data_IF_796187682707
#
_entry.id   IF_796187682707
#
_cell.length_a   1.000
_cell.length_b   1.000
_cell.length_c   1.000
_cell.angle_alpha   90.00
_cell.angle_beta   90.00
_cell.angle_gamma   90.00
#
_symmetry.space_group_name_H-M   'P 1'
#
loop_
_entity.id
_entity.type
_entity.pdbx_description
1 polymer ?
#
# COMPACT_ATOMS: atom_id res chain seq x y z
N UNK A 1 32.19 0.90 -39.35
CA UNK A 1 32.70 1.40 -37.93
C UNK A 1 32.32 0.66 -37.03
N UNK A 2 33.40 -0.42 -36.28
CA UNK A 2 32.79 -1.02 -35.12
C UNK A 2 32.86 -0.21 -34.16
N UNK A 3 31.85 -0.13 -33.04
CA UNK A 3 31.73 0.53 -31.78
C UNK A 3 32.16 -0.64 -31.06
N UNK A 4 33.05 0.26 -30.07
CA UNK A 4 33.40 -0.72 -28.93
C UNK A 4 32.43 -1.25 -27.78
N UNK A 5 32.39 -2.26 -27.13
CA UNK A 5 31.44 -2.35 -25.82
C UNK A 5 31.70 -1.51 -24.80
N UNK A 6 32.44 -0.45 -24.46
CA UNK A 6 32.80 -0.18 -23.37
C UNK A 6 32.26 1.24 -23.02
N UNK A 7 31.33 1.72 -23.95
CA UNK A 7 30.42 2.86 -23.32
C UNK A 7 29.15 3.07 -23.06
N UNK A 8 28.68 1.97 -21.94
CA UNK A 8 27.35 1.74 -21.45
C UNK A 8 27.12 2.26 -20.17
N UNK A 9 26.95 3.30 -19.83
CA UNK A 9 26.24 3.95 -18.57
C UNK A 9 25.55 2.93 -17.69
N UNK A 10 25.97 2.63 -16.65
CA UNK A 10 24.86 1.42 -15.78
C UNK A 10 23.48 2.04 -15.57
N UNK A 11 22.59 0.97 -15.54
CA UNK A 11 21.19 1.59 -14.85
C UNK A 11 21.72 2.46 -13.56
N UNK A 12 21.20 2.89 -13.21
CA UNK A 12 20.61 4.00 -11.76
C UNK A 12 19.80 2.80 -11.19
N UNK A 13 19.97 2.02 -9.75
CA UNK A 13 19.48 1.45 -8.88
C UNK A 13 18.78 2.41 -8.28
N UNK A 14 17.31 1.89 -7.75
CA UNK A 14 15.97 2.09 -7.26
C UNK A 14 17.10 1.65 -5.58
N UNK A 15 17.40 3.06 -4.77
CA UNK A 15 17.79 3.64 -3.83
C UNK A 15 16.69 2.68 -2.49
N UNK A 16 15.44 2.35 -2.84
CA UNK A 16 14.66 1.67 -1.80
C UNK A 16 15.11 -0.20 -1.76
N UNK A 17 15.93 -0.80 -3.06
CA UNK A 17 16.29 -1.80 -3.18
C UNK A 17 17.94 -2.35 -2.44
N UNK A 18 18.26 -1.38 -1.57
CA UNK A 18 19.72 -1.54 -1.59
C UNK A 18 19.89 -2.67 -0.59
N UNK A 19 20.77 -3.55 -1.34
CA UNK A 19 20.74 -5.28 -0.57
C UNK A 19 20.46 -6.28 -1.50
N UNK A 20 19.72 -6.00 -2.84
CA UNK A 20 19.82 -7.15 -3.44
C UNK A 20 19.88 -6.96 -5.03
N UNK A 21 20.39 -7.74 -5.88
CA UNK A 21 21.03 -8.18 -7.52
C UNK A 21 19.96 -7.80 -8.23
N UNK A 22 19.47 -6.83 -8.73
CA UNK A 22 18.29 -6.61 -9.86
C UNK A 22 18.93 -5.98 -10.49
N UNK A 23 17.81 -6.39 -12.09
CA UNK A 23 17.98 -4.95 -12.94
C UNK A 23 16.37 -4.85 -13.22
N UNK A 24 15.93 -3.25 -13.37
CA UNK A 24 15.29 -2.75 -13.68
C UNK A 24 15.10 -2.64 -15.09
N UNK A 25 14.37 -3.44 -16.17
CA UNK A 25 14.22 -2.88 -17.10
C UNK A 25 13.17 -1.82 -17.97
N UNK A 26 13.21 -0.76 -17.12
CA UNK A 26 12.87 0.62 -17.60
C UNK A 26 13.82 0.90 -18.24
N UNK A 27 14.95 0.48 -18.13
CA UNK A 27 16.54 1.28 -19.07
C UNK A 27 16.46 0.51 -20.34
N UNK A 28 15.70 -1.23 -20.55
CA UNK A 28 15.64 -1.82 -21.81
C UNK A 28 14.43 -1.22 -22.53
N UNK A 29 13.61 -1.32 -22.14
CA UNK A 29 12.03 -0.63 -23.21
C UNK A 29 12.75 1.11 -23.32
N UNK A 30 12.88 1.35 -22.86
CA UNK A 30 12.69 3.41 -22.84
C UNK A 30 13.92 3.73 -23.57
N UNK A 31 15.28 2.67 -23.36
CA UNK A 31 16.60 3.48 -24.15
C UNK A 31 16.55 3.00 -25.67
N UNK A 32 15.73 1.94 -26.20
CA UNK A 32 15.93 1.24 -27.88
C UNK A 32 14.32 1.54 -28.74
N UNK A 33 13.75 2.69 -28.04
CA UNK A 33 12.41 2.90 -28.93
C UNK A 33 12.08 4.00 -29.82
N UNK A 34 13.50 4.25 -29.88
CA UNK A 34 13.02 5.73 -30.78
C UNK A 34 12.66 5.29 -32.04
N UNK A 35 11.16 5.83 -31.69
CA UNK A 35 10.06 5.77 -33.32
C UNK A 35 10.51 6.23 -34.22
N UNK A 36 11.25 6.33 -35.49
CA UNK A 36 11.39 7.60 -37.05
C UNK A 36 10.99 6.81 -38.14
N UNK A 37 10.11 6.82 -38.73
CA UNK A 37 10.15 7.22 -40.26
C UNK A 37 9.82 5.68 -40.95
N UNK A 38 8.77 5.59 -41.29
CA UNK A 38 8.28 4.86 -42.51
C UNK A 38 8.46 3.18 -42.69
N UNK A 39 7.45 2.45 -43.08
CA UNK A 39 7.49 0.54 -43.39
C UNK A 39 8.07 0.64 -44.47
N UNK A 40 8.71 -1.23 -44.24
CA UNK A 40 6.87 -1.74 -44.67
C UNK A 40 6.74 -2.95 -43.67
N UNK A 41 5.79 -3.57 -44.03
CA UNK A 41 5.36 -5.07 -44.28
C UNK A 41 5.98 -5.62 -42.86
N UNK A 42 4.96 -6.61 -42.16
CA UNK A 42 5.00 -7.67 -41.04
C UNK A 42 5.39 -9.24 -41.92
N UNK A 43 7.05 -9.09 -41.93
CA UNK A 43 6.94 -11.28 -42.24
C UNK A 43 6.71 -11.54 -41.50
N UNK A 44 6.23 -12.50 -41.41
CA UNK A 44 6.14 -13.74 -40.88
C UNK A 44 7.55 -14.92 -40.84
N UNK A 45 8.10 -14.04 -39.50
CA UNK A 45 9.31 -14.89 -39.29
C UNK A 45 8.77 -16.13 -38.25
N UNK A 46 9.24 -17.68 -39.04
CA UNK A 46 9.01 -18.44 -38.35
C UNK A 46 10.25 -18.40 -36.78
N UNK A 47 9.73 -18.33 -36.06
CA UNK A 47 10.43 -19.15 -34.26
C UNK A 47 11.23 -19.79 -34.54
N UNK A 48 12.67 -20.51 -35.03
CA UNK A 48 13.34 -21.37 -34.75
C UNK A 48 13.73 -21.61 -33.31
N UNK A 49 14.19 -23.09 -32.81
CA UNK A 49 14.17 -23.90 -31.47
C UNK A 49 14.78 -23.11 -30.81
N UNK A 50 15.83 -22.29 -30.95
CA UNK A 50 17.09 -21.33 -30.38
C UNK A 50 16.12 -20.37 -28.82
N UNK A 51 15.71 -21.09 -28.11
CA UNK A 51 15.37 -20.44 -26.89
C UNK A 51 15.62 -19.17 -26.07
N UNK A 52 16.54 -18.63 -26.98
CA UNK A 52 17.39 -17.66 -26.30
C UNK A 52 17.37 -16.25 -26.63
N UNK A 53 16.40 -15.33 -27.76
CA UNK A 53 16.52 -14.14 -27.74
C UNK A 53 14.87 -13.35 -27.96
N UNK A 54 14.78 -12.34 -27.23
CA UNK A 54 13.19 -11.73 -27.87
C UNK A 54 13.33 -10.53 -28.83
N UNK A 55 12.26 -10.71 -29.55
CA UNK A 55 12.51 -9.39 -30.74
C UNK A 55 11.48 -8.50 -30.00
N UNK A 56 12.13 -7.37 -29.77
CA UNK A 56 10.80 -5.90 -29.45
C UNK A 56 11.21 -4.72 -30.40
N UNK A 57 10.41 -4.95 -31.48
CA UNK A 57 10.55 -4.02 -32.56
C UNK A 57 12.37 -3.89 -33.12
N UNK A 58 12.57 -4.80 -33.74
CA UNK A 58 13.92 -4.82 -33.83
C UNK A 58 15.19 -4.87 -33.16
N UNK A 59 14.99 -5.08 -31.89
CA UNK A 59 16.23 -5.20 -31.28
C UNK A 59 16.07 -6.97 -30.49
N UNK A 60 16.91 -7.61 -30.47
CA UNK A 60 17.39 -8.65 -29.96
C UNK A 60 17.71 -8.51 -28.36
N UNK A 61 17.08 -9.00 -27.35
CA UNK A 61 17.29 -8.80 -25.75
C UNK A 61 17.86 -10.32 -25.79
N UNK A 62 19.23 -10.55 -25.44
CA UNK A 62 19.97 -11.85 -25.14
C UNK A 62 19.59 -12.46 -23.65
N UNK A 63 18.83 -13.39 -23.21
CA UNK A 63 18.96 -13.74 -21.83
C UNK A 63 20.33 -14.62 -21.81
N UNK A 64 21.64 -14.75 -22.61
CA UNK A 64 23.07 -14.80 -22.28
C UNK A 64 23.40 -13.79 -21.21
N UNK A 65 23.25 -12.43 -21.69
CA UNK A 65 23.70 -11.12 -21.16
C UNK A 65 23.39 -11.46 -19.73
N UNK A 66 22.14 -11.45 -19.11
CA UNK A 66 21.65 -11.46 -18.15
C UNK A 66 22.35 -13.06 -17.65
N UNK A 67 22.59 -13.92 -17.60
CA UNK A 67 22.91 -14.85 -16.83
C UNK A 67 24.61 -14.99 -16.93
N UNK A 68 25.35 -14.24 -17.48
CA UNK A 68 26.42 -13.30 -17.50
C UNK A 68 26.69 -12.71 -16.40
N UNK A 69 25.90 -11.74 -16.10
CA UNK A 69 25.98 -10.71 -14.71
C UNK A 69 25.45 -11.51 -13.02
N UNK A 70 25.55 -12.42 -13.09
CA UNK A 70 25.79 -13.13 -11.44
C UNK A 70 24.56 -13.00 -11.17
N UNK A 71 23.27 -12.10 -11.89
CA UNK A 71 22.22 -12.01 -11.04
C UNK A 71 20.91 -13.32 -11.25
N UNK A 72 20.39 -12.81 -9.67
CA UNK A 72 19.52 -14.22 -9.32
C UNK A 72 18.01 -13.93 -9.51
N UNK A 73 17.55 -12.70 -9.55
CA UNK A 73 16.40 -12.46 -9.77
C UNK A 73 16.07 -10.95 -10.69
N UNK A 74 15.02 -11.13 -11.91
CA UNK A 74 14.84 -10.57 -13.14
C UNK A 74 13.56 -9.94 -12.79
N UNK A 75 13.49 -8.97 -12.99
CA UNK A 75 12.00 -7.49 -13.37
C UNK A 75 11.78 -7.28 -14.43
N UNK A 76 10.75 -7.26 -14.46
CA UNK A 76 9.55 -7.01 -15.60
C UNK A 76 8.77 -5.83 -15.12
N UNK A 77 9.09 -4.72 -15.48
CA UNK A 77 8.38 -3.80 -15.16
C UNK A 77 7.39 -3.25 -16.49
N UNK A 78 6.36 -4.40 -16.78
CA UNK A 78 5.35 -4.20 -18.54
C UNK A 78 4.70 -2.97 -18.39
N UNK A 79 4.79 -1.89 -18.84
CA UNK A 79 3.32 -0.73 -19.19
C UNK A 79 2.23 -1.84 -19.73
N UNK A 80 0.99 -1.31 -19.77
CA UNK A 80 -0.36 -1.53 -20.16
C UNK A 80 -0.49 -1.55 -21.29
N UNK A 81 0.41 -1.16 -22.20
CA UNK A 81 0.30 -1.03 -23.71
C UNK A 81 1.30 -2.13 -24.33
N UNK A 82 2.17 -3.06 -23.65
CA UNK A 82 2.76 -4.13 -23.86
C UNK A 82 2.10 -5.55 -23.09
N UNK A 83 0.63 -5.05 -23.07
CA UNK A 83 0.26 -6.12 -22.52
C UNK A 83 -0.27 -7.78 -22.99
N UNK A 84 0.33 -7.22 -24.13
CA UNK A 84 0.45 -8.15 -25.41
C UNK A 84 1.58 -9.21 -25.42
N UNK A 85 2.74 -8.70 -24.49
CA UNK A 85 4.05 -9.73 -24.43
C UNK A 85 3.87 -10.59 -23.18
N UNK A 86 2.78 -10.49 -22.33
CA UNK A 86 3.06 -10.95 -21.10
C UNK A 86 2.59 -12.26 -21.44
N UNK A 87 2.31 -13.22 -22.28
CA UNK A 87 1.81 -14.37 -22.43
C UNK A 87 3.69 -15.02 -22.80
N UNK A 88 3.95 -14.54 -23.70
CA UNK A 88 5.62 -14.63 -23.95
C UNK A 88 6.66 -14.68 -22.64
N UNK A 89 6.18 -14.14 -22.17
CA UNK A 89 7.11 -13.80 -20.46
C UNK A 89 6.61 -14.41 -19.48
N UNK A 90 5.41 -15.34 -19.42
CA UNK A 90 5.30 -16.36 -18.39
C UNK A 90 5.56 -17.50 -19.43
N UNK A 91 5.64 -17.96 -20.68
CA UNK A 91 6.21 -18.91 -21.05
C UNK A 91 7.78 -19.12 -20.85
N UNK A 92 8.41 -18.03 -20.66
CA UNK A 92 9.96 -17.93 -20.65
C UNK A 92 9.99 -17.99 -18.98
N UNK A 93 9.41 -18.44 -18.30
CA UNK A 93 9.73 -18.21 -16.90
C UNK A 93 9.07 -17.25 -15.92
N UNK A 94 8.48 -16.63 -16.25
CA UNK A 94 8.25 -15.05 -15.56
C UNK A 94 7.07 -15.70 -14.41
N UNK A 95 6.41 -15.24 -13.22
CA UNK A 95 5.31 -15.07 -12.69
C UNK A 95 5.09 -13.46 -12.11
N UNK A 96 3.83 -13.17 -12.04
CA UNK A 96 2.89 -11.88 -12.07
C UNK A 96 3.36 -11.54 -9.96
N UNK A 97 4.18 -10.22 -9.79
CA UNK A 97 4.95 -10.14 -8.70
C UNK A 97 3.10 -9.53 -7.98
N UNK A 98 2.87 -8.02 -8.49
CA UNK A 98 2.38 -7.05 -8.20
C UNK A 98 1.82 -6.43 -9.39
N UNK A 99 0.64 -5.35 -9.86
CA UNK A 99 0.39 -4.56 -11.15
C UNK A 99 -0.39 -3.72 -10.17
N UNK A 100 0.06 -2.31 -11.02
CA UNK A 100 -1.04 -1.04 -10.84
C UNK A 100 -1.31 -0.63 -12.32
N UNK A 101 -2.76 0.43 -12.11
CA UNK A 101 -3.81 0.80 -13.53
C UNK A 101 -2.70 0.84 -14.53
N UNK A 102 -1.27 1.00 -14.72
CA UNK A 102 -0.37 1.52 -15.63
C UNK A 102 0.71 0.05 -16.31
N UNK A 103 0.98 -0.58 -15.49
CA UNK A 103 1.91 -1.77 -15.18
C UNK A 103 1.26 -3.21 -14.73
N UNK A 104 1.68 -4.15 -15.39
CA UNK A 104 2.45 -5.26 -14.57
C UNK A 104 3.59 -5.57 -14.25
N UNK A 105 3.58 -5.83 -13.13
CA UNK A 105 5.36 -6.53 -12.31
C UNK A 105 5.49 -8.19 -12.99
N UNK A 106 5.97 -8.23 -13.26
CA UNK A 106 6.80 -10.01 -13.63
C UNK A 106 8.40 -9.98 -12.83
N UNK A 107 8.31 -11.09 -12.43
CA UNK A 107 9.59 -11.33 -12.36
C UNK A 107 9.79 -13.05 -12.38
N UNK A 108 11.25 -13.31 -12.56
CA UNK A 108 12.07 -14.27 -12.70
C UNK A 108 13.49 -14.64 -12.07
N UNK A 109 13.23 -15.58 -10.70
CA UNK A 109 14.19 -16.40 -10.39
C UNK A 109 14.53 -17.20 -11.16
N UNK A 110 16.30 -16.95 -11.55
CA UNK A 110 17.07 -17.75 -12.39
C UNK A 110 18.28 -18.96 -12.13
N UNK A 111 18.42 -18.59 -10.33
CA UNK A 111 19.30 -18.76 -9.70
C UNK A 111 18.88 -20.68 -9.05
N UNK A 112 19.99 -21.30 -9.70
CA UNK A 112 19.61 -22.48 -8.51
C UNK A 112 19.30 -23.30 -7.76
N UNK A 113 19.53 -21.90 -6.67
CA UNK A 113 18.76 -21.49 -5.23
C UNK A 113 17.36 -21.49 -5.38
N UNK A 114 16.99 -21.56 -3.99
CA UNK A 114 15.47 -21.19 -3.69
C UNK A 114 15.23 -19.57 -3.66
N UNK A 115 14.01 -19.49 -4.19
CA UNK A 115 13.74 -18.06 -4.04
C UNK A 115 13.44 -16.85 -3.08
N UNK A 116 14.35 -15.88 -3.05
CA UNK A 116 14.76 -15.28 -2.11
C UNK A 116 13.34 -14.09 -2.00
N UNK A 117 12.73 -13.91 -3.09
CA UNK A 117 11.72 -12.77 -3.47
C UNK A 117 10.69 -12.91 -2.85
N UNK A 118 10.43 -11.84 -1.69
CA UNK A 118 9.34 -11.61 -1.15
C UNK A 118 7.92 -12.02 -1.87
N UNK A 119 6.89 -12.26 -1.55
CA UNK A 119 5.78 -12.34 -1.89
C UNK A 119 5.24 -10.42 -1.87
N UNK A 120 4.29 -10.11 -2.91
CA UNK A 120 3.69 -9.18 -2.85
C UNK A 120 2.72 -8.69 -1.56
N UNK A 121 2.40 -7.79 -1.92
CA UNK A 121 1.68 -6.96 -0.29
C UNK A 121 0.96 -8.01 0.00
N UNK A 122 1.14 -7.75 1.28
CA UNK A 122 0.46 -9.31 2.13
C UNK A 122 -0.85 -9.10 3.11
N UNK A 123 -0.64 -7.67 3.73
CA UNK A 123 -1.60 -6.79 4.16
C UNK A 123 -2.52 -5.70 3.31
N UNK A 124 -3.24 -5.34 3.90
CA UNK A 124 -3.96 -3.87 3.42
C UNK A 124 -4.11 -3.27 4.90
N UNK A 125 -3.78 -1.95 5.08
CA UNK A 125 -3.85 -1.54 5.93
C UNK A 125 -4.81 -0.35 6.08
N UNK A 126 -5.70 -0.47 7.32
CA UNK A 126 -7.25 0.26 7.63
C UNK A 126 -7.10 1.24 8.95
N UNK A 127 -8.13 1.97 9.16
CA UNK A 127 -7.42 2.94 10.46
C UNK A 127 -9.24 3.03 10.76
N UNK A 128 -9.28 3.35 11.91
CA UNK A 128 -10.55 3.89 12.54
C UNK A 128 -10.20 4.87 13.93
N UNK A 129 -10.87 6.42 13.59
CA UNK A 129 -11.09 7.17 14.01
C UNK A 129 -11.82 7.10 15.48
N UNK A 130 -11.28 7.33 16.46
CA UNK A 130 -12.39 7.71 17.78
C UNK A 130 -11.64 9.47 18.48
N UNK A 131 -12.99 10.20 18.31
CA UNK A 131 -12.78 11.18 18.22
C UNK A 131 -13.52 11.86 19.26
N UNK A 132 -13.31 12.52 20.33
CA UNK A 132 -14.25 12.90 21.61
C UNK A 132 -14.16 14.47 21.17
N UNK A 133 -14.98 15.23 20.95
CA UNK A 133 -15.46 16.20 21.75
C UNK A 133 -15.51 16.90 23.11
N UNK A 134 -15.78 18.08 23.58
CA UNK A 134 -15.10 18.65 25.07
C UNK A 134 -16.77 18.24 26.24
N UNK A 135 -17.52 18.13 24.91
CA UNK A 135 -18.63 17.20 26.39
C UNK A 135 -19.16 15.96 26.06
N UNK A 136 -17.86 14.85 25.64
CA UNK A 136 -17.90 13.92 26.21
C UNK A 136 -18.92 13.45 24.90
N UNK A 137 -19.14 13.79 23.74
CA UNK A 137 -19.69 12.76 22.71
C UNK A 137 -18.75 12.55 21.30
N UNK A 138 -19.12 11.23 21.27
CA UNK A 138 -18.34 10.57 20.19
C UNK A 138 -18.18 11.02 18.59
N UNK A 139 -17.71 11.16 17.57
CA UNK A 139 -18.13 11.64 16.36
C UNK A 139 -18.22 10.08 15.91
N UNK A 140 -19.77 9.75 15.29
CA UNK A 140 -20.27 8.71 15.15
C UNK A 140 -20.54 9.22 13.57
N UNK A 141 -20.29 7.46 12.65
CA UNK A 141 -21.19 7.71 11.00
C UNK A 141 -21.92 6.85 10.81
N UNK A 142 -22.75 6.66 10.08
CA UNK A 142 -23.78 5.56 9.57
C UNK A 142 -23.38 5.03 7.96
N UNK A 143 -23.04 4.23 7.84
CA UNK A 143 -22.48 3.68 5.87
C UNK A 143 -24.02 4.19 5.52
N UNK A 144 -23.61 4.51 4.19
CA UNK A 144 -24.61 4.95 2.83
C UNK A 144 -24.54 3.57 1.89
N UNK A 145 -22.88 2.70 2.00
CA UNK A 145 -22.63 1.32 1.42
C UNK A 145 -22.30 0.41 2.49
N UNK A 146 -21.62 -0.49 1.72
CA UNK A 146 -21.47 -1.77 2.21
C UNK A 146 -22.37 -2.30 3.21
N UNK A 147 -22.10 -3.46 4.65
CA UNK A 147 -22.64 -4.36 4.91
C UNK A 147 -23.47 -3.64 5.79
N UNK A 148 -23.20 -2.70 5.93
CA UNK A 148 -23.96 -1.78 7.42
C UNK A 148 -24.77 -0.84 6.88
N UNK A 149 -25.09 -0.53 5.70
CA UNK A 149 -26.49 0.58 5.07
C UNK A 149 -27.70 -0.36 5.53
N UNK A 150 -28.28 0.99 5.97
CA UNK A 150 -29.42 0.89 6.23
C UNK A 150 -29.97 0.31 7.46
N UNK A 151 -28.84 -0.54 8.19
CA UNK A 151 -28.73 -1.25 9.49
C UNK A 151 -29.20 -0.25 10.69
N UNK A 152 -29.14 1.04 10.55
CA UNK A 152 -28.87 2.22 11.57
C UNK A 152 -28.03 2.11 12.29
N UNK A 153 -27.00 1.51 12.43
CA UNK A 153 -26.13 1.24 13.47
C UNK A 153 -24.65 2.52 13.63
N UNK A 154 -24.62 2.89 14.44
CA UNK A 154 -23.55 4.30 14.71
C UNK A 154 -22.52 3.52 15.15
N UNK A 155 -21.31 3.69 14.22
CA UNK A 155 -19.84 2.90 14.31
C UNK A 155 -18.73 4.85 14.44
N UNK A 156 -17.58 4.85 14.90
CA UNK A 156 -16.56 5.47 14.56
C UNK A 156 -16.39 5.31 13.28
N UNK A 157 -15.94 6.79 12.22
CA UNK A 157 -14.97 6.85 10.62
C UNK A 157 -14.36 5.67 11.07
N UNK A 158 -14.28 5.27 9.44
CA UNK A 158 -12.83 3.82 9.58
C UNK A 158 -13.06 3.95 7.89
N UNK A 159 -11.77 4.05 7.61
CA UNK A 159 -11.06 4.26 6.24
C UNK A 159 -9.83 3.14 5.80
N UNK A 160 -9.53 3.37 4.46
CA UNK A 160 -8.41 2.27 4.11
C UNK A 160 -7.10 3.49 4.13
N UNK A 161 -5.84 2.90 4.21
CA UNK A 161 -4.58 3.80 4.47
C UNK A 161 -4.04 3.87 2.46
N UNK A 162 -4.03 4.65 2.24
CA UNK A 162 -3.65 4.88 0.50
C UNK A 162 -2.16 4.41 0.68
N UNK A 163 -1.96 4.40 -0.60
CA UNK A 163 -0.63 3.80 -0.97
C UNK A 163 0.64 5.28 -0.64
N UNK A 164 1.59 5.02 -0.05
CA UNK A 164 2.57 5.89 0.36
C UNK A 164 1.87 6.93 1.18
N UNK A 165 1.14 6.74 1.95
CA UNK A 165 0.05 7.30 3.25
C UNK A 165 0.59 6.68 4.23
N UNK A 166 1.19 7.40 5.28
CA UNK A 166 1.53 7.14 6.64
C UNK A 166 -0.27 7.16 7.26
N UNK A 167 -0.24 5.89 8.74
CA UNK A 167 -1.34 5.89 9.26
C UNK A 167 -1.92 7.17 9.72
N UNK A 168 -1.45 8.02 10.13
CA UNK A 168 -2.30 9.47 10.65
C UNK A 168 -2.17 9.86 9.66
N UNK A 169 -1.74 10.23 8.73
CA UNK A 169 -2.34 11.06 6.97
C UNK A 169 -3.94 10.25 6.70
N UNK A 170 -3.97 9.21 6.57
CA UNK A 170 -5.07 8.56 6.02
C UNK A 170 -5.94 8.47 7.23
N UNK A 171 -5.73 8.41 9.31
CA UNK A 171 -6.71 8.79 9.60
C UNK A 171 -7.29 10.33 9.36
N UNK A 172 -6.82 11.32 9.40
CA UNK A 172 -6.78 12.68 8.70
C UNK A 172 -7.83 12.57 7.78
N UNK A 173 -7.05 12.24 6.49
CA UNK A 173 -7.89 12.29 5.30
C UNK A 173 -9.45 11.82 5.74
N UNK A 174 -9.77 10.25 5.90
CA UNK A 174 -10.67 9.33 5.74
C UNK A 174 -11.86 10.56 6.21
N UNK A 175 -10.96 10.47 7.51
CA UNK A 175 -11.73 11.71 9.13
C UNK A 175 -12.73 12.62 8.05
N UNK A 176 -11.61 13.71 7.45
CA UNK A 176 -12.13 15.08 6.76
C UNK A 176 -12.90 14.59 5.82
N UNK A 177 -12.44 13.52 4.66
CA UNK A 177 -13.56 12.93 3.79
C UNK A 177 -14.91 12.55 4.30
N UNK A 178 -15.23 12.00 5.21
CA UNK A 178 -16.43 10.91 5.67
C UNK A 178 -17.08 12.40 6.53
N UNK A 179 -16.66 13.22 6.96
CA UNK A 179 -17.52 14.14 8.23
C UNK A 179 -17.26 15.75 7.96
N UNK A 180 -16.08 16.10 7.10
CA UNK A 180 -16.12 17.27 7.20
C UNK A 180 -15.01 17.77 8.40
N UNK A 181 -14.78 17.28 9.58
CA UNK A 181 -14.40 17.37 10.73
C UNK A 181 -12.45 17.54 10.48
N UNK A 182 -11.83 18.58 10.77
CA UNK A 182 -10.35 18.93 10.48
C UNK A 182 -9.98 18.37 12.70
N UNK A 183 -8.71 17.49 12.17
CA UNK A 183 -8.58 17.19 13.36
C UNK A 183 -7.14 16.98 13.53
N UNK A 184 -6.15 17.30 14.28
CA UNK A 184 -4.82 16.67 15.20
C UNK A 184 -4.85 14.97 15.39
N UNK A 185 -4.11 13.94 14.69
CA UNK A 185 -3.74 12.86 15.32
C UNK A 185 -3.36 12.98 16.54
N UNK A 186 -3.76 11.86 17.57
CA UNK A 186 -2.83 12.00 18.90
C UNK A 186 -2.08 10.79 18.93
N UNK A 187 -2.56 9.36 18.73
CA UNK A 187 -2.03 8.03 19.40
C UNK A 187 -3.04 7.17 18.72
N UNK A 188 -2.16 5.98 18.25
CA UNK A 188 -2.64 4.40 17.67
C UNK A 188 -3.22 4.01 19.58
N UNK A 189 -4.19 3.76 19.84
CA UNK A 189 -4.82 2.86 20.60
C UNK A 189 -4.22 1.47 20.79
N UNK A 190 -4.72 0.60 19.54
CA UNK A 190 -4.33 -0.55 19.62
C UNK A 190 -4.34 -0.70 17.72
N UNK A 191 -4.06 -2.43 17.53
CA UNK A 191 -4.13 -2.39 15.98
C UNK A 191 -4.73 -3.63 16.48
N UNK A 192 -5.86 -4.35 15.26
CA UNK A 192 -6.26 -5.72 14.96
C UNK A 192 -5.39 -6.48 13.50
N UNK A 193 -5.20 -7.60 13.91
CA UNK A 193 -5.38 -8.20 12.73
C UNK A 193 -6.57 -9.59 11.98
N UNK A 194 -6.51 -8.94 10.69
CA UNK A 194 -7.55 -10.21 10.67
C UNK A 194 -7.13 -11.05 9.00
N UNK A 195 -6.44 -12.13 9.60
CA UNK A 195 -5.59 -13.00 8.52
C UNK A 195 -7.01 -13.93 7.14
N UNK A 196 -6.07 -13.55 6.21
CA UNK A 196 -7.21 -14.16 4.60
C UNK A 196 -8.42 -13.53 4.65
N UNK A 197 -8.46 -12.00 5.11
CA UNK A 197 -9.47 -11.28 4.73
C UNK A 197 -9.84 -11.02 3.38
N UNK A 198 -9.56 -10.02 2.55
CA UNK A 198 -9.98 -9.97 0.93
C UNK A 198 -8.72 -10.24 0.07
N UNK A 199 -9.23 -11.08 -0.64
CA UNK A 199 -7.84 -11.42 -1.96
C UNK A 199 -7.23 -12.66 -1.18
N UNK A 200 -7.84 -12.65 -0.44
CA UNK A 200 -5.88 -13.38 0.73
C UNK A 200 -5.32 -13.12 1.31
N UNK A 201 -5.21 -11.52 1.29
CA UNK A 201 -4.83 -10.99 2.24
C UNK A 201 -5.35 -10.00 3.29
N UNK A 202 -4.29 -10.60 4.34
CA UNK A 202 -4.63 -9.66 5.87
C UNK A 202 -5.17 -8.39 5.84
N UNK A 203 -5.85 -8.15 6.61
CA UNK A 203 -6.18 -6.91 7.14
C UNK A 203 -5.37 -6.19 8.59
N UNK A 204 -4.91 -4.85 8.52
CA UNK A 204 -4.17 -4.79 9.70
C UNK A 204 -4.96 -3.37 9.82
N UNK A 205 -5.94 -3.66 11.03
CA UNK A 205 -6.83 -2.39 11.81
C UNK A 205 -6.28 -1.61 12.36
N UNK A 206 -5.93 -0.18 12.42
CA UNK A 206 -4.97 0.76 13.39
C UNK A 206 -6.71 1.30 14.04
N UNK A 207 -6.72 1.64 15.61
CA UNK A 207 -7.34 2.23 15.97
C UNK A 207 -6.63 3.80 16.46
N UNK A 208 -7.09 4.68 16.17
CA UNK A 208 -6.59 6.12 16.34
C UNK A 208 -7.28 7.03 16.79
N UNK A 209 -6.65 7.48 18.24
CA UNK A 209 -7.35 8.58 18.92
C UNK A 209 -6.92 9.92 18.30
N UNK A 210 -7.97 10.70 18.06
CA UNK A 210 -7.58 12.15 17.30
C UNK A 210 -8.59 13.63 18.01
N UNK A 211 -7.70 14.22 17.90
CA UNK A 211 -8.57 15.79 18.51
C UNK A 211 -9.39 16.47 17.38
N UNK A 212 -10.47 16.82 17.86
CA UNK A 212 -11.26 17.84 16.93
C UNK A 212 -10.86 19.19 16.79
N UNK A 213 -10.48 20.04 15.85
CA UNK A 213 -9.87 21.10 15.16
C UNK A 213 -11.11 22.05 14.66
N UNK A 214 -12.51 21.33 14.58
CA UNK A 214 -13.40 22.05 14.10
C UNK A 214 -14.88 20.79 14.67
N UNK A 215 -15.89 21.54 14.55
CA UNK A 215 -17.29 20.54 14.97
C UNK A 215 -18.44 21.01 14.35
N UNK A 216 -18.31 21.54 13.00
CA UNK A 216 -19.50 21.82 12.22
C UNK A 216 -19.21 20.75 11.01
N UNK A 217 -20.34 19.27 11.44
CA UNK A 217 -20.26 18.50 10.35
C UNK A 217 -20.57 18.47 9.27
N UNK A 218 -19.84 18.47 8.03
CA UNK A 218 -20.01 18.18 7.01
C UNK A 218 -20.12 16.98 6.05
N UNK A 219 -21.08 16.06 6.11
CA UNK A 219 -20.87 14.60 5.57
C UNK A 219 -20.70 14.56 4.13
N UNK A 220 -20.11 13.31 3.66
CA UNK A 220 -20.14 13.29 2.24
C UNK A 220 -21.35 12.16 1.79
N UNK A 221 -21.82 12.75 0.93
CA UNK A 221 -23.31 11.23 0.79
C UNK A 221 -22.87 10.37 -0.16
N UNK A 222 -21.86 10.12 -0.82
CA UNK A 222 -21.73 8.85 -1.62
C UNK A 222 -21.42 7.34 -0.48
N UNK A 223 -20.54 7.38 0.46
CA UNK A 223 -19.89 6.96 1.41
C UNK A 223 -21.34 6.74 3.24
N UNK A 224 -21.48 8.29 3.32
CA UNK A 224 -22.16 8.29 4.78
C UNK A 224 -23.63 9.02 4.38
N UNK A 225 -24.05 7.88 5.47
CA UNK A 225 -25.66 8.37 5.27
C UNK A 225 -26.10 9.05 6.32
N UNK A 226 -25.19 9.32 7.00
CA UNK A 226 -25.49 10.61 8.04
C UNK A 226 -23.83 10.19 9.53
N UNK A 227 -23.83 11.51 9.76
CA UNK A 227 -22.98 11.52 10.62
C UNK A 227 -23.34 12.74 11.92
N UNK A 228 -23.10 12.58 12.83
CA UNK A 228 -23.07 13.03 14.35
C UNK A 228 -22.34 12.79 15.82
N UNK A 229 -22.21 13.98 16.32
CA UNK A 229 -21.78 14.13 18.20
C UNK A 229 -22.85 12.90 18.57
N UNK A 230 -22.59 12.03 19.28
CA UNK A 230 -23.98 11.06 19.85
C UNK A 230 -22.55 11.33 21.13
N UNK A 231 -23.73 10.93 22.31
CA UNK A 231 -23.42 11.30 23.65
C UNK A 231 -22.90 9.51 23.57
N UNK A 232 -21.65 9.90 24.41
CA UNK A 232 -21.12 8.31 24.22
C UNK A 232 -21.72 7.06 25.13
N UNK A 233 -22.32 7.53 26.22
CA UNK A 233 -23.34 6.60 26.77
C UNK A 233 -24.11 5.73 26.00
N UNK A 234 -25.03 6.70 24.99
CA UNK A 234 -25.76 6.23 23.89
C UNK A 234 -25.01 5.07 22.85
N UNK A 235 -23.97 6.31 22.78
CA UNK A 235 -22.75 4.90 21.63
C UNK A 235 -22.66 3.44 22.10
N UNK A 236 -22.12 3.44 23.55
CA UNK A 236 -21.53 2.23 24.56
C UNK A 236 -22.91 1.57 25.05
N UNK A 237 -23.77 1.84 24.86
CA UNK A 237 -24.98 1.41 24.71
C UNK A 237 -26.48 0.12 23.72
N UNK A 238 -25.34 1.13 22.27
CA UNK A 238 -25.71 0.43 21.34
C UNK A 238 -25.98 -1.43 21.40
N UNK A 239 -26.76 -2.12 21.11
CA UNK A 239 -26.78 -3.59 21.11
C UNK A 239 -25.39 -4.28 20.32
N UNK A 240 -25.11 -3.84 19.12
CA UNK A 240 -23.65 -4.74 18.27
C UNK A 240 -22.63 -4.09 19.29
N UNK A 241 -22.32 -2.73 20.27
CA UNK A 241 -21.40 -2.12 20.74
C UNK A 241 -21.43 -3.33 22.06
N UNK A 242 -22.49 -3.52 22.51
CA UNK A 242 -22.16 -4.73 23.81
C UNK A 242 -22.45 -6.25 23.20
N UNK A 243 -21.95 -6.53 22.04
CA UNK A 243 -21.52 -7.71 21.86
C UNK A 243 -20.09 -7.59 22.04
N UNK A 244 -19.59 -9.16 22.08
CA UNK A 244 -18.01 -9.77 22.04
C UNK A 244 -17.90 -9.43 20.88
N UNK A 245 -16.21 -8.74 20.72
CA UNK A 245 -15.89 -8.41 19.21
C UNK A 245 -15.15 -6.71 19.19
N UNK A 246 -14.70 -6.23 18.09
CA UNK A 246 -13.86 -5.17 18.09
C UNK A 246 -14.80 -4.04 18.73
N UNK A 247 -16.16 -4.03 18.76
CA UNK A 247 -17.16 -2.41 19.62
C UNK A 247 -16.84 -2.55 20.56
N UNK A 248 -16.89 -3.66 21.59
CA UNK A 248 -16.53 -4.08 22.89
C UNK A 248 -14.92 -3.28 23.21
N UNK A 249 -13.79 -3.68 23.03
CA UNK A 249 -12.61 -3.27 23.16
C UNK A 249 -12.75 -1.74 22.56
N UNK A 250 -13.48 -0.85 21.61
CA UNK A 250 -13.09 0.21 21.26
C UNK A 250 -13.95 0.91 22.37
N UNK A 251 -15.56 0.89 23.15
CA UNK A 251 -16.00 0.83 23.84
C UNK A 251 -15.30 1.07 25.85
N UNK A 252 -14.20 0.13 25.68
CA UNK A 252 -13.24 -0.18 27.17
C UNK A 252 -12.05 0.64 26.69
N UNK A 253 -11.27 1.17 25.89
CA UNK A 253 -10.01 1.36 25.72
C UNK A 253 -11.13 3.08 25.76
N UNK A 254 -12.13 3.33 25.21
CA UNK A 254 -12.53 4.93 25.05
C UNK A 254 -12.68 4.80 26.72
N UNK A 255 -13.35 3.63 27.32
CA UNK A 255 -13.15 4.21 28.99
C UNK A 255 -12.27 4.61 29.73
N UNK A 256 -10.63 3.50 29.43
CA UNK A 256 -9.68 3.57 30.29
C UNK A 256 -9.05 5.14 30.02
N UNK A 257 -9.09 5.19 28.28
CA UNK A 257 -8.53 6.34 27.90
C UNK A 257 -9.21 7.90 28.57
N UNK A 258 -10.48 7.93 29.14
CA UNK A 258 -11.22 8.86 29.78
C UNK A 258 -10.96 8.89 31.15
N UNK A 259 -10.46 7.75 31.97
CA UNK A 259 -9.93 7.69 32.94
C UNK A 259 -8.17 8.34 33.57
N UNK A 260 -7.50 8.16 32.04
CA UNK A 260 -6.09 8.14 32.39
C UNK A 260 -5.48 6.95 32.57
N UNK A 261 -6.25 5.59 32.54
CA UNK A 261 -5.53 4.39 32.24
C UNK A 261 -4.72 3.62 31.68
N UNK A 262 -4.58 3.98 30.26
CA UNK A 262 -4.57 3.92 29.30
C UNK A 262 -3.38 4.90 28.38
N UNK A 263 -2.38 4.21 27.75
CA UNK A 263 -1.77 5.23 26.88
C UNK A 263 -1.43 4.27 25.37
N UNK A 264 -1.41 5.28 24.25
CA UNK A 264 -0.96 4.04 22.66
C UNK A 264 0.47 4.94 23.14
N UNK A 265 0.05 4.86 21.71
CA UNK A 265 1.75 4.70 20.62
C UNK A 265 1.52 6.67 19.83
N UNK A 266 2.50 7.09 19.97
CA UNK A 266 2.76 8.38 19.38
C UNK A 266 3.82 8.61 18.05
N UNK A 267 3.34 9.01 16.98
CA UNK A 267 4.92 8.51 15.55
C UNK A 267 5.48 9.69 16.53
N UNK A 268 6.67 9.61 16.18
CA UNK A 268 7.87 10.35 16.66
C UNK A 268 8.88 10.14 14.92
N UNK A 269 8.89 11.52 14.45
CA UNK A 269 9.60 11.53 12.97
C UNK A 269 11.41 11.09 13.29
N UNK A 270 11.80 10.03 12.60
CA UNK A 270 13.43 10.07 12.68
C UNK A 270 13.75 10.03 11.31
N UNK A 271 14.81 10.25 10.85
CA UNK A 271 16.11 10.62 9.99
C UNK A 271 17.13 9.23 10.56
N UNK A 272 17.11 7.85 9.10
CA UNK A 272 17.99 6.94 9.65
C UNK A 272 19.13 7.59 8.33
N UNK A 273 20.35 7.77 8.82
CA UNK A 273 21.32 8.27 7.90
C UNK A 273 21.78 6.72 7.27
N UNK A 274 21.78 5.95 7.95
CA UNK A 274 22.14 4.74 7.42
C UNK A 274 21.27 3.59 6.72
N UNK A 275 19.92 3.63 6.77
CA UNK A 275 19.09 2.57 6.36
C UNK A 275 18.09 3.78 5.06
N UNK A 276 18.03 4.53 5.37
CA UNK A 276 17.03 5.06 4.60
C UNK A 276 17.09 6.66 4.31
N UNK A 277 17.38 7.77 3.52
CA UNK A 277 17.45 9.28 3.28
C UNK A 277 16.13 9.57 3.41
N UNK A 278 15.12 9.04 3.82
CA UNK A 278 13.60 9.45 3.72
C UNK A 278 12.98 9.01 5.58
N UNK A 279 12.41 10.17 5.26
CA UNK A 279 11.80 10.43 7.22
C UNK A 279 10.84 9.13 6.89
N UNK A 280 10.82 8.87 8.04
CA UNK A 280 10.20 7.89 8.97
C UNK A 280 9.44 7.94 10.00
N UNK A 281 8.18 7.29 10.53
CA UNK A 281 7.93 7.78 11.71
C UNK A 281 7.90 6.39 12.86
N UNK A 282 8.86 6.60 13.73
CA UNK A 282 8.38 5.35 14.81
C UNK A 282 7.67 5.79 15.74
N UNK A 283 6.28 4.62 15.93
CA UNK A 283 4.97 4.37 17.05
C UNK A 283 5.53 3.94 18.28
N UNK A 284 5.34 4.48 19.33
CA UNK A 284 6.33 4.22 20.73
C UNK A 284 5.56 5.02 21.61
N UNK A 285 5.67 4.16 22.60
CA UNK A 285 5.04 4.63 24.35
C UNK A 285 5.85 5.91 24.74
N UNK A 286 5.32 7.36 24.58
CA UNK A 286 5.71 8.33 24.82
C UNK A 286 6.92 8.17 26.26
N UNK A 287 6.22 7.89 27.15
CA UNK A 287 6.55 7.42 28.54
C UNK A 287 7.81 6.05 29.27
N UNK A 288 7.92 5.48 27.84
CA UNK A 288 8.33 3.89 28.33
C UNK A 288 10.30 4.12 28.06
N UNK A 289 10.30 5.47 27.66
CA UNK A 289 12.11 5.86 27.02
C UNK A 289 12.68 6.24 27.61
N UNK A 290 12.52 6.98 29.00
CA UNK A 290 12.41 7.49 30.06
C UNK A 290 12.57 6.70 30.98
N UNK A 291 12.73 5.77 31.51
CA UNK A 291 12.97 4.68 32.73
C UNK A 291 14.43 4.08 32.25
#
# INVERSE_FOLDING_TARGET
MLYSAHDLEEPQANPLLHGWDYLETDSVLDKKLNFGGDGPSLARQSIGPDRRTWPVNGTTVSWRWIWATGKKGVWIKMPIEFANLVEIAVKEGFWYHHAEPHYLMLVHWIADSESTIPANASHKVSIGAIVFNHKRELLVVQENCGRLKGSGIWKIPTGTVEEGESIFEGAIRELKEETGIDTEFLEVLAFRQIPNSFFNKSDLFFLCMMRPLSFDIQKQDLEIEAARWMAFDEYANQPLIQKDGLSKYIRDLCLAKAKGDYQGFTPIPITSSVIDDHMSSLYFLKDALHQ
#
